data_IF_465368925952
#
_entry.id   IF_465368925952
#
_cell.length_a   1.000
_cell.length_b   1.000
_cell.length_c   1.000
_cell.angle_alpha   90.00
_cell.angle_beta   90.00
_cell.angle_gamma   90.00
#
_symmetry.space_group_name_H-M   'P 1'
#
loop_
_entity.id
_entity.type
_entity.pdbx_description
1 polymer ?
#
# COMPACT_ATOMS: atom_id res chain seq x y z
N UNK A 1 19.98 -17.91 18.12
CA UNK A 1 19.66 -17.37 17.30
C UNK A 1 18.25 -17.90 17.18
N UNK A 2 17.83 -18.83 17.46
CA UNK A 2 16.29 -19.67 16.98
C UNK A 2 15.56 -19.37 18.29
N UNK A 3 15.45 -18.88 19.30
CA UNK A 3 14.70 -19.02 20.42
C UNK A 3 14.19 -17.52 20.34
N UNK A 4 14.62 -16.82 20.11
CA UNK A 4 14.48 -15.39 20.19
C UNK A 4 12.89 -15.33 19.23
N UNK A 5 12.90 -15.87 18.31
CA UNK A 5 11.89 -15.98 16.65
C UNK A 5 10.43 -17.14 17.82
N UNK A 6 10.79 -17.58 18.16
CA UNK A 6 9.28 -18.40 18.86
C UNK A 6 9.02 -17.43 19.94
N UNK A 7 9.68 -17.32 21.03
CA UNK A 7 8.75 -15.60 21.77
C UNK A 7 8.02 -14.73 21.31
N UNK A 8 8.25 -14.14 20.26
CA UNK A 8 7.83 -13.08 19.65
C UNK A 8 6.67 -13.34 18.98
N UNK A 9 5.98 -14.94 18.45
CA UNK A 9 4.97 -15.68 17.94
C UNK A 9 4.53 -16.08 18.84
N UNK A 10 4.66 -16.15 19.78
CA UNK A 10 3.70 -16.55 21.20
C UNK A 10 2.89 -15.51 21.83
N UNK A 11 3.22 -14.13 21.61
CA UNK A 11 2.75 -12.89 21.96
C UNK A 11 1.45 -12.58 21.01
N UNK A 12 1.27 -13.15 19.89
CA UNK A 12 0.15 -13.02 18.75
C UNK A 12 -0.92 -12.99 19.99
N UNK A 13 -1.68 -12.09 19.68
CA UNK A 13 -3.13 -13.07 20.46
C UNK A 13 -3.60 -13.52 19.06
N UNK A 14 -4.22 -14.51 18.62
CA UNK A 14 -5.26 -15.20 17.89
C UNK A 14 -6.01 -13.95 17.35
N UNK A 15 -5.64 -13.88 16.06
CA UNK A 15 -5.89 -12.84 15.59
C UNK A 15 -7.75 -13.55 15.82
N UNK A 16 -8.74 -12.43 15.45
CA UNK A 16 -10.22 -12.97 15.21
C UNK A 16 -9.83 -13.06 13.49
N UNK A 17 -9.98 -14.57 12.91
CA UNK A 17 -9.83 -14.64 11.66
C UNK A 17 -10.76 -14.02 10.95
N UNK A 18 -10.31 -13.05 10.17
CA UNK A 18 -11.22 -11.98 9.63
C UNK A 18 -12.25 -13.35 9.02
N UNK A 19 -13.46 -13.24 9.18
CA UNK A 19 -14.60 -14.37 8.96
C UNK A 19 -14.86 -13.67 6.95
N UNK A 20 -13.72 -13.22 6.86
CA UNK A 20 -13.90 -12.78 5.35
C UNK A 20 -12.79 -12.52 5.09
N UNK A 21 -11.59 -13.62 5.00
CA UNK A 21 -10.15 -13.34 4.60
C UNK A 21 -9.33 -11.92 4.96
N UNK A 22 -8.58 -11.83 4.74
CA UNK A 22 -7.43 -10.34 5.06
C UNK A 22 -8.16 -9.26 4.61
N UNK A 23 -7.48 -7.84 5.60
CA UNK A 23 -7.91 -6.96 4.65
C UNK A 23 -7.10 -6.65 3.38
N UNK A 24 -7.87 -6.60 2.62
CA UNK A 24 -7.09 -6.10 1.31
C UNK A 24 -7.17 -4.42 1.15
N UNK A 25 -6.19 -4.21 0.74
CA UNK A 25 -5.70 -2.65 0.89
C UNK A 25 -5.11 -2.44 -0.90
N UNK A 26 -5.71 -2.04 -1.43
CA UNK A 26 -5.19 -1.21 -3.07
C UNK A 26 -4.21 -0.35 -2.89
N UNK A 27 -3.39 -0.46 -3.42
CA UNK A 27 -2.37 1.00 -3.86
C UNK A 27 -2.16 0.99 -5.04
N UNK A 28 -2.14 2.16 -5.14
CA UNK A 28 -2.07 3.02 -6.38
C UNK A 28 -1.00 3.93 -6.76
N UNK A 29 -0.80 4.48 -8.06
CA UNK A 29 -0.10 5.62 -8.06
C UNK A 29 1.04 5.36 -9.18
N UNK A 30 1.72 6.60 -9.57
CA UNK A 30 2.82 6.67 -10.43
C UNK A 30 3.67 5.37 -10.99
N UNK A 31 4.39 5.13 -11.73
CA UNK A 31 5.39 3.91 -11.81
C UNK A 31 6.63 3.75 -10.40
N UNK A 32 6.36 2.87 -10.03
CA UNK A 32 7.33 2.54 -8.94
C UNK A 32 6.81 3.24 -7.52
N UNK A 33 6.06 4.38 -7.37
CA UNK A 33 5.57 4.89 -6.64
C UNK A 33 4.67 3.96 -5.42
N UNK A 34 3.90 3.43 -5.81
CA UNK A 34 2.78 2.47 -5.08
C UNK A 34 4.00 1.00 -5.21
N UNK A 35 4.85 0.35 -5.24
CA UNK A 35 6.00 -0.47 -5.28
C UNK A 35 6.64 0.15 -4.18
N UNK A 36 7.10 1.32 -4.19
CA UNK A 36 7.79 1.47 -3.13
C UNK A 36 7.09 1.77 -1.41
N UNK A 37 5.86 2.12 -1.47
CA UNK A 37 4.73 2.13 -0.54
C UNK A 37 4.73 0.56 0.56
N UNK A 38 4.75 -0.37 -0.97
CA UNK A 38 4.56 -1.86 -0.53
C UNK A 38 5.30 -2.07 0.25
N UNK A 39 6.68 -2.23 -0.40
CA UNK A 39 7.95 -2.80 0.06
C UNK A 39 7.66 -1.92 1.47
N UNK A 40 7.76 0.09 1.66
CA UNK A 40 7.93 0.21 3.02
C UNK A 40 6.92 -0.48 4.11
N UNK A 41 5.88 -0.77 3.73
CA UNK A 41 4.57 -0.97 4.71
C UNK A 41 4.72 -2.95 5.10
N UNK A 42 5.38 -3.52 4.46
CA UNK A 42 5.43 -4.72 3.71
C UNK A 42 6.95 -5.18 5.63
N UNK A 43 7.94 -4.32 5.43
CA UNK A 43 8.91 -4.36 5.88
C UNK A 43 8.51 -3.85 7.39
N UNK A 44 7.73 -2.55 7.81
CA UNK A 44 7.39 -2.41 8.80
C UNK A 44 6.64 -2.95 9.39
N UNK A 45 5.36 -3.99 8.95
CA UNK A 45 4.31 -4.48 9.25
C UNK A 45 4.32 -6.50 9.49
N UNK A 46 5.84 -6.71 8.56
CA UNK A 46 5.94 -8.16 8.80
C UNK A 46 5.74 -9.04 9.48
N UNK A 47 6.72 -8.17 11.26
CA UNK A 47 7.15 -9.02 12.12
C UNK A 47 5.52 -9.22 13.10
N UNK A 48 4.83 -8.31 13.05
CA UNK A 48 3.42 -7.98 13.85
C UNK A 48 2.14 -8.62 13.04
N UNK A 49 2.11 -8.89 11.29
CA UNK A 49 1.06 -9.16 10.73
C UNK A 49 1.63 -10.16 9.75
N UNK A 50 1.00 -11.43 9.60
CA UNK A 50 0.99 -11.89 8.44
C UNK A 50 0.67 -11.58 7.01
N UNK A 51 1.31 -11.12 6.35
CA UNK A 51 1.32 -10.47 5.38
C UNK A 51 1.34 -11.16 3.67
N UNK A 52 0.59 -10.61 2.65
CA UNK A 52 1.30 -11.29 1.81
C UNK A 52 0.66 -10.42 0.46
N UNK A 53 1.36 -10.03 -0.68
CA UNK A 53 1.09 -8.37 -1.79
C UNK A 53 0.58 -9.82 -3.42
N UNK A 54 0.13 -8.86 -3.87
CA UNK A 54 -0.43 -9.34 -5.50
C UNK A 54 0.08 -7.53 -5.99
N UNK A 55 1.14 -8.35 -7.11
CA UNK A 55 1.31 -7.10 -7.94
C UNK A 55 0.87 -6.89 -9.39
N UNK A 56 0.71 -5.62 -10.05
CA UNK A 56 -0.07 -6.30 -11.12
C UNK A 56 1.36 -5.32 -12.27
N UNK A 57 0.85 -5.95 -13.37
CA UNK A 57 2.20 -5.64 -14.29
C UNK A 57 1.65 -6.13 -15.61
N UNK A 58 2.32 -5.25 -16.53
CA UNK A 58 1.90 -5.48 -18.03
C UNK A 58 2.13 -7.01 -18.80
N UNK A 59 3.71 -7.11 -18.67
CA UNK A 59 4.22 -8.04 -19.71
C UNK A 59 5.15 -8.62 -18.70
N UNK A 60 5.72 -7.99 -17.39
CA UNK A 60 6.80 -8.33 -16.49
C UNK A 60 6.15 -8.92 -15.48
N UNK A 61 6.97 -9.58 -14.70
CA UNK A 61 6.96 -9.90 -13.04
C UNK A 61 7.98 -8.46 -12.30
N UNK A 62 7.92 -7.63 -12.59
CA UNK A 62 9.54 -6.33 -12.20
C UNK A 62 8.98 -6.22 -10.70
N UNK A 63 8.05 -5.55 -10.68
CA UNK A 63 7.22 -5.29 -9.28
C UNK A 63 7.53 -6.85 -8.11
N UNK A 64 7.32 -7.73 -8.41
CA UNK A 64 7.42 -8.87 -7.69
C UNK A 64 9.05 -8.51 -7.62
N UNK A 65 9.68 -8.86 -8.20
CA UNK A 65 10.86 -9.05 -8.17
C UNK A 65 11.70 -8.19 -7.23
N UNK A 66 11.77 -6.76 -7.64
CA UNK A 66 11.88 -5.55 -6.95
C UNK A 66 11.45 -5.95 -5.23
N UNK A 67 10.61 -5.99 -4.93
CA UNK A 67 9.81 -6.62 -3.62
C UNK A 67 10.59 -7.97 -2.99
N UNK A 68 10.78 -8.58 -3.92
CA UNK A 68 11.44 -9.98 -3.16
C UNK A 68 12.97 -9.49 -3.17
N UNK A 69 13.92 -9.01 -4.22
CA UNK A 69 15.38 -8.79 -4.01
C UNK A 69 15.31 -7.77 -2.97
N UNK A 70 14.81 -6.97 -2.40
CA UNK A 70 14.32 -5.64 -1.51
C UNK A 70 14.07 -6.79 -0.12
N UNK A 71 13.97 -8.13 -0.43
CA UNK A 71 13.44 -9.13 1.24
C UNK A 71 12.16 -8.16 1.74
N UNK A 72 11.31 -7.57 1.33
CA UNK A 72 10.01 -7.17 1.74
C UNK A 72 9.32 -7.84 2.23
N UNK A 73 9.18 -9.32 1.23
CA UNK A 73 8.70 -10.47 2.25
C UNK A 73 9.34 -11.48 1.40
N UNK A 74 9.01 -12.54 2.15
CA UNK A 74 9.26 -14.29 1.39
C UNK A 74 8.99 -14.02 0.45
N UNK A 75 9.22 -14.70 -0.69
CA UNK A 75 9.35 -14.99 -2.44
C UNK A 75 8.24 -15.30 -2.07
N UNK A 76 7.32 -16.46 -1.71
CA UNK A 76 6.01 -17.17 -1.88
C UNK A 76 4.98 -16.11 -1.45
N UNK A 77 5.38 -15.47 -0.55
CA UNK A 77 4.15 -13.80 -0.21
C UNK A 77 4.04 -12.89 -1.07
N UNK A 78 4.73 -13.15 -2.48
CA UNK A 78 4.61 -12.14 -3.39
C UNK A 78 4.28 -12.43 -4.80
N UNK A 79 2.95 -12.10 -5.28
CA UNK A 79 2.76 -12.98 -6.45
C UNK A 79 2.45 -11.56 -7.53
N UNK A 80 2.69 -11.94 -8.95
CA UNK A 80 2.82 -11.13 -9.65
C UNK A 80 1.95 -11.37 -10.60
N UNK A 81 0.93 -11.11 -10.95
CA UNK A 81 0.02 -10.69 -12.16
C UNK A 81 0.44 -10.07 -13.23
N UNK A 82 0.57 -11.13 -14.44
CA UNK A 82 0.63 -9.86 -15.52
C UNK A 82 -0.70 -10.04 -16.40
N UNK A 83 -0.89 -8.81 -16.74
CA UNK A 83 -1.99 -8.16 -17.11
C UNK A 83 -3.00 -8.47 -18.38
N UNK A 84 -1.53 -8.74 -19.46
CA UNK A 84 -1.51 -8.39 -20.76
C UNK A 84 -2.00 -7.69 -21.70
N UNK A 85 -2.37 -6.68 -20.85
CA UNK A 85 -3.20 -5.21 -21.47
C UNK A 85 -2.87 -4.34 -20.27
N UNK A 86 -3.92 -2.63 -20.37
CA UNK A 86 -3.74 -2.20 -19.37
C UNK A 86 -4.13 -2.64 -17.88
N UNK A 87 -2.65 -2.04 -16.97
CA UNK A 87 -3.46 -2.73 -15.44
C UNK A 87 -4.85 -2.28 -15.30
N UNK A 88 -5.13 -0.93 -15.72
CA UNK A 88 -6.28 -0.43 -14.70
C UNK A 88 -7.38 -0.93 -14.98
N UNK A 89 -7.42 -2.07 -15.86
CA UNK A 89 -8.90 -2.93 -16.56
C UNK A 89 -8.93 -3.84 -15.62
N UNK A 90 -7.51 -4.36 -15.11
CA UNK A 90 -7.55 -5.66 -14.19
C UNK A 90 -7.93 -5.22 -12.81
N UNK A 91 -7.41 -3.72 -12.43
CA UNK A 91 -7.34 -3.51 -10.92
C UNK A 91 -9.14 -3.10 -10.58
N UNK A 92 -10.32 -2.86 -11.27
CA UNK A 92 -11.40 -1.76 -11.63
C UNK A 92 -12.49 -2.65 -12.87
N UNK A 93 -11.87 -2.76 -14.01
CA UNK A 93 -13.22 -2.92 -14.95
C UNK A 93 -13.72 -4.72 -14.83
N UNK A 94 -12.46 -5.59 -14.78
CA UNK A 94 -11.91 -6.96 -15.08
C UNK A 94 -11.31 -7.47 -13.77
N UNK A 95 -11.74 -7.28 -13.13
CA UNK A 95 -10.55 -7.72 -11.37
C UNK A 95 -10.83 -9.37 -11.40
N UNK A 96 -10.83 -10.53 -12.20
CA UNK A 96 -11.45 -11.70 -12.18
C UNK A 96 -9.70 -12.38 -12.05
N UNK A 97 -8.84 -11.94 -12.50
CA UNK A 97 -7.15 -12.16 -12.71
C UNK A 97 -6.86 -12.14 -11.02
N UNK A 98 -6.96 -10.69 -10.58
CA UNK A 98 -6.24 -10.57 -9.30
C UNK A 98 -7.69 -11.32 -7.91
N UNK A 99 -8.59 -11.49 -8.51
CA UNK A 99 -9.54 -12.06 -7.66
C UNK A 99 -9.15 -13.64 -7.42
N UNK A 100 -8.53 -14.29 -8.30
CA UNK A 100 -8.30 -15.74 -8.62
C UNK A 100 -7.17 -15.93 -7.90
N UNK A 101 -6.10 -14.86 -8.13
CA UNK A 101 -4.61 -14.72 -7.17
C UNK A 101 -5.08 -14.01 -5.72
N UNK A 102 -5.67 -13.74 -5.48
CA UNK A 102 -6.11 -13.68 -4.10
C UNK A 102 -6.47 -15.01 -3.21
N UNK A 103 -7.67 -15.52 -3.76
CA UNK A 103 -8.41 -16.94 -3.45
C UNK A 103 -6.81 -18.11 -3.43
N UNK A 104 -5.66 -18.09 -4.81
CA UNK A 104 -5.14 -18.97 -4.17
C UNK A 104 -3.85 -18.74 -3.47
N UNK A 105 -3.35 -17.12 -2.77
CA UNK A 105 -2.89 -17.00 -2.13
C UNK A 105 -3.58 -16.85 -0.49
N UNK A 106 -4.96 -16.78 -0.24
CA UNK A 106 -5.98 -17.57 0.81
C UNK A 106 -5.74 -18.70 1.41
N UNK A 107 -5.53 -19.47 0.14
CA UNK A 107 -5.50 -21.12 0.33
C UNK A 107 -4.02 -21.29 0.57
N UNK A 108 -2.90 -20.83 0.15
CA UNK A 108 -1.72 -20.72 0.83
C UNK A 108 -1.42 -20.54 2.34
N UNK A 109 -1.91 -19.31 2.70
CA UNK A 109 -1.68 -18.74 3.66
C UNK A 109 -3.19 -18.11 4.47
N UNK A 110 -4.03 -19.42 5.25
CA UNK A 110 -4.84 -19.11 5.62
C UNK A 110 -5.45 -18.22 6.90
N UNK A 111 -3.81 -17.89 7.35
CA UNK A 111 -4.01 -17.23 8.35
C UNK A 111 -3.51 -15.34 8.18
N UNK A 112 -2.97 -15.09 6.94
CA UNK A 112 -3.23 -13.72 5.96
C UNK A 112 -4.33 -12.75 6.80
N UNK A 113 -3.53 -11.84 7.21
CA UNK A 113 -4.33 -10.84 7.96
C UNK A 113 -4.17 -9.70 6.74
N UNK A 114 -3.50 -8.92 6.41
CA UNK A 114 -3.00 -8.19 5.48
C UNK A 114 -3.26 -8.75 3.71
N UNK A 115 -3.50 -8.22 2.64
CA UNK A 115 -3.87 -8.22 1.77
C UNK A 115 -2.95 -6.69 1.35
N UNK A 116 -1.98 -6.64 -0.05
CA UNK A 116 -1.52 -5.63 -0.64
C UNK A 116 -2.06 -5.98 -1.81
N UNK A 117 -2.40 -5.27 -2.84
CA UNK A 117 -3.08 -5.61 -3.89
C UNK A 117 -2.36 -4.12 -4.94
N UNK A 118 -1.19 -4.12 -5.31
CA UNK A 118 -0.20 -3.00 -6.17
C UNK A 118 -1.36 -2.87 -7.71
N UNK A 119 -1.18 -1.34 -7.97
CA UNK A 119 -2.25 -1.26 -9.36
C UNK A 119 -1.09 -1.37 -10.83
N UNK A 120 0.03 -1.38 -10.78
CA UNK A 120 0.99 -1.74 -11.39
C UNK A 120 1.45 -0.24 -12.46
N UNK A 121 1.28 0.71 -11.53
CA UNK A 121 1.59 2.29 -12.19
C UNK A 121 0.58 3.17 -12.98
N UNK A 122 0.28 4.07 -12.74
CA UNK A 122 -1.15 4.84 -13.34
C UNK A 122 -1.01 6.62 -13.73
N UNK A 123 -1.55 6.81 -14.12
CA UNK A 123 -1.67 7.85 -14.43
C UNK A 123 -2.57 8.99 -13.95
N UNK A 124 -2.65 8.99 -12.73
CA UNK A 124 -3.95 9.57 -11.33
C UNK A 124 -5.12 9.27 -11.64
N UNK A 125 -5.52 7.75 -12.44
CA UNK A 125 -7.03 7.70 -12.83
C UNK A 125 -7.35 6.21 -12.23
N UNK A 126 -6.15 5.48 -11.41
CA UNK A 126 -6.53 4.23 -10.96
C UNK A 126 -7.54 4.69 -10.22
N UNK A 127 -8.76 3.46 -9.88
CA UNK A 127 -9.52 3.22 -8.88
C UNK A 127 -9.63 1.46 -9.20
N UNK A 128 -9.70 1.36 -7.67
CA UNK A 128 -9.87 -0.19 -7.66
C UNK A 128 -10.97 -0.75 -7.03
N UNK A 129 -11.58 -1.85 -8.02
CA UNK A 129 -13.32 -2.00 -7.62
C UNK A 129 -13.24 -2.49 -6.01
N UNK A 130 -14.60 -2.03 -5.51
CA UNK A 130 -15.04 -2.72 -4.67
C UNK A 130 -14.50 -4.07 -4.15
N UNK A 131 -15.03 -4.85 -5.00
CA UNK A 131 -14.63 -6.36 -4.75
C UNK A 131 -12.92 -6.43 -4.20
N UNK A 132 -12.16 -5.74 -4.80
CA UNK A 132 -10.88 -5.97 -4.90
C UNK A 132 -10.01 -5.53 -3.69
N UNK A 133 -10.75 -4.21 -3.41
CA UNK A 133 -9.67 -3.74 -2.07
C UNK A 133 -11.13 -3.08 -1.45
N UNK A 134 -10.55 -2.95 0.38
CA UNK A 134 -12.02 -2.85 1.17
C UNK A 134 -11.26 -1.32 1.25
N UNK A 135 -9.93 -1.08 1.12
CA UNK A 135 -9.11 0.18 1.73
C UNK A 135 -8.09 0.67 0.74
N UNK A 136 -8.52 2.09 -0.15
CA UNK A 136 -7.56 2.47 -1.11
C UNK A 136 -6.37 3.62 -0.71
N UNK A 137 -5.24 3.52 -0.96
CA UNK A 137 -4.33 4.36 -0.81
C UNK A 137 -3.98 4.58 -2.33
N UNK A 138 -3.73 6.06 -2.27
CA UNK A 138 -3.10 6.43 -3.79
C UNK A 138 -1.74 7.23 -3.40
N UNK A 139 -0.45 7.13 -4.50
CA UNK A 139 0.53 7.61 -3.60
C UNK A 139 1.13 8.57 -5.04
N UNK A 140 1.46 9.67 -4.49
CA UNK A 140 1.67 10.86 -5.54
C UNK A 140 3.57 10.88 -4.86
N UNK A 141 4.21 11.87 -6.32
CA UNK A 141 5.77 12.16 -6.13
C UNK A 141 5.56 13.37 -6.06
N UNK A 142 6.45 14.14 -4.99
CA UNK A 142 6.97 15.39 -5.40
C UNK A 142 7.78 15.90 -6.35
N UNK A 143 8.57 15.05 -6.79
CA UNK A 143 9.04 14.87 -8.40
C UNK A 143 8.65 15.00 -9.29
N UNK A 144 7.00 14.60 -9.26
CA UNK A 144 6.14 14.93 -10.50
C UNK A 144 5.53 16.22 -10.39
N UNK A 145 6.28 16.86 -9.43
CA UNK A 145 5.82 18.78 -9.54
C UNK A 145 5.04 19.27 -8.72
N UNK A 146 5.12 20.17 -8.03
CA UNK A 146 4.10 20.97 -6.79
C UNK A 146 2.40 20.74 -7.22
N UNK A 147 2.24 20.73 -9.05
CA UNK A 147 1.23 21.03 -9.42
C UNK A 147 0.10 20.09 -9.48
N UNK A 148 0.92 18.75 -8.99
CA UNK A 148 -0.02 17.28 -9.25
C UNK A 148 -1.16 16.84 -8.21
N UNK A 149 -1.11 17.56 -6.84
CA UNK A 149 -2.75 17.91 -6.19
C UNK A 149 -3.61 18.24 -6.99
N UNK A 150 -3.73 19.53 -7.12
CA UNK A 150 -4.06 20.22 -7.99
C UNK A 150 -4.97 19.53 -9.12
N UNK A 151 -4.26 19.30 -10.36
CA UNK A 151 -4.63 18.26 -11.25
C UNK A 151 -5.88 17.29 -11.18
N UNK A 152 -6.13 16.96 -9.77
CA UNK A 152 -6.88 15.77 -9.02
C UNK A 152 -6.94 14.63 -9.67
N UNK A 153 -8.10 13.79 -10.10
CA UNK A 153 -7.83 12.74 -10.85
C UNK A 153 -8.19 11.36 -9.75
N UNK A 154 -9.35 10.49 -10.45
CA UNK A 154 -9.99 9.76 -8.71
C UNK A 154 -8.91 9.13 -8.45
N UNK A 155 -7.72 8.95 -8.13
CA UNK A 155 -6.82 8.54 -7.24
C UNK A 155 -6.84 9.50 -6.10
N UNK A 156 -6.20 10.73 -6.52
CA UNK A 156 -6.07 11.68 -5.29
C UNK A 156 -7.59 12.11 -4.87
N UNK A 157 -8.94 12.27 -5.68
CA UNK A 157 -9.66 12.74 -4.89
C UNK A 157 -10.64 11.74 -4.08
N UNK A 158 -10.67 10.16 -4.30
CA UNK A 158 -11.80 9.26 -3.89
C UNK A 158 -10.49 8.03 -3.46
N UNK A 159 -9.31 8.42 -3.28
CA UNK A 159 -8.82 6.89 -2.25
C UNK A 159 -8.64 7.49 -0.52
N UNK A 160 -8.97 6.36 -0.09
CA UNK A 160 -9.55 6.77 1.35
C UNK A 160 -7.88 7.56 2.17
N UNK A 161 -6.61 6.96 1.84
CA UNK A 161 -5.67 8.02 1.94
C UNK A 161 -4.49 8.16 0.85
N UNK A 162 -4.31 9.22 0.80
CA UNK A 162 -3.07 10.01 -0.44
C UNK A 162 -1.84 10.45 0.28
N UNK A 163 -0.65 9.45 -0.05
CA UNK A 163 0.33 9.86 0.03
C UNK A 163 1.36 10.69 -0.88
N UNK A 164 1.74 11.60 -0.22
CA UNK A 164 2.74 12.82 -0.85
C UNK A 164 4.10 12.57 -0.61
N UNK A 165 4.58 11.58 -1.71
CA UNK A 165 5.89 10.58 -0.73
C UNK A 165 7.06 11.94 -1.79
N UNK A 166 8.29 11.29 -1.20
CA UNK A 166 9.43 12.18 -0.94
C UNK A 166 9.99 13.77 -1.29
N UNK A 167 9.35 14.01 -0.18
CA UNK A 167 9.43 15.07 0.17
C UNK A 167 10.77 16.01 0.49
N UNK A 168 11.80 15.23 1.05
CA UNK A 168 13.29 15.69 0.63
C UNK A 168 13.49 16.13 -0.15
N UNK A 169 12.62 15.36 -1.92
CA UNK A 169 13.28 16.19 -3.30
C UNK A 169 12.49 18.01 -3.53
N UNK A 170 12.05 18.13 -2.61
CA UNK A 170 11.11 19.51 -3.13
C UNK A 170 11.95 20.25 -3.00
N UNK A 171 12.96 20.95 -2.22
CA UNK A 171 14.08 21.78 -2.44
C UNK A 171 14.83 21.67 -3.75
N UNK A 172 15.03 20.38 -5.07
CA UNK A 172 15.54 20.27 -5.60
C UNK A 172 14.86 20.56 -7.10
N UNK A 173 13.36 19.95 -6.68
CA UNK A 173 12.53 20.36 -7.60
C UNK A 173 11.85 21.42 -7.91
N UNK A 174 11.93 22.37 -6.81
CA UNK A 174 11.06 23.48 -6.77
C UNK A 174 10.07 23.71 -6.62
N UNK A 175 10.09 22.88 -5.59
CA UNK A 175 8.50 22.14 -5.21
C UNK A 175 8.22 22.91 -3.99
N UNK A 176 6.84 23.44 -3.12
CA UNK A 176 6.38 23.85 -2.66
C UNK A 176 5.52 23.23 -1.49
N UNK A 177 5.81 22.44 -0.98
CA UNK A 177 4.92 21.48 0.21
C UNK A 177 3.82 22.43 0.71
N UNK A 178 3.44 23.60 0.96
CA UNK A 178 2.50 24.26 1.40
C UNK A 178 1.32 24.40 0.37
N UNK A 179 2.13 24.62 -0.97
CA UNK A 179 1.15 24.57 -1.98
C UNK A 179 0.29 23.49 -2.03
N UNK A 180 1.28 22.46 -1.94
CA UNK A 180 0.80 20.84 -2.40
C UNK A 180 -0.11 20.71 -0.96
N UNK A 181 -0.09 21.24 0.43
CA UNK A 181 -1.16 20.96 1.01
C UNK A 181 -2.22 21.52 0.61
N UNK A 182 -2.24 22.37 0.80
CA UNK A 182 -3.37 23.34 0.32
C UNK A 182 -4.40 22.98 -0.52
N UNK A 183 -3.45 22.71 -2.32
CA UNK A 183 -3.96 22.13 -2.80
C UNK A 183 -4.48 20.56 -2.40
N UNK A 184 -4.37 19.84 -1.87
CA UNK A 184 -4.19 18.77 -1.71
C UNK A 184 -6.23 18.74 -0.64
N UNK A 185 -6.05 19.18 0.26
CA UNK A 185 -6.84 19.62 1.29
C UNK A 185 -8.11 19.76 0.26
N UNK A 186 -7.73 21.54 -0.86
CA UNK A 186 -9.00 21.78 -1.79
C UNK A 186 -9.24 20.43 -2.34
N UNK A 187 -8.81 19.54 -2.76
CA UNK A 187 -9.39 18.50 -3.68
C UNK A 187 -10.02 17.24 -3.30
N UNK A 188 -9.13 17.34 -1.75
CA UNK A 188 -9.85 15.84 -1.13
C UNK A 188 -11.09 16.54 -0.16
N UNK A 189 -10.91 17.99 -0.01
CA UNK A 189 -12.06 17.93 1.68
C UNK A 189 -11.16 17.13 2.74
N UNK A 190 -12.28 16.62 3.28
CA UNK A 190 -12.13 15.85 4.57
C UNK A 190 -11.30 14.20 4.38
N UNK A 191 -11.24 14.19 3.41
CA UNK A 191 -10.21 12.81 3.38
C UNK A 191 -8.42 13.37 4.00
N UNK A 192 -8.80 11.91 4.19
CA UNK A 192 -7.15 12.57 5.01
C UNK A 192 -5.85 12.43 4.04
N UNK A 193 -4.52 12.92 4.12
CA UNK A 193 -3.26 13.14 3.46
C UNK A 193 -2.20 12.87 3.99
N UNK A 194 -1.47 12.51 3.51
CA UNK A 194 0.35 12.10 4.44
C UNK A 194 1.25 12.42 3.74
N UNK A 195 2.44 13.42 4.10
CA UNK A 195 3.35 13.92 3.76
C UNK A 195 4.46 12.28 4.23
N UNK A 196 5.22 11.96 3.02
CA UNK A 196 6.05 11.11 3.40
C UNK A 196 7.37 11.14 2.67
N UNK A 197 8.34 10.27 3.22
CA UNK A 197 9.44 10.17 2.38
C UNK A 197 9.67 8.29 2.93
N UNK A 198 9.60 7.48 2.40
CA UNK A 198 9.50 6.12 2.21
C UNK A 198 10.94 5.63 2.38
N UNK A 199 11.79 6.51 1.81
CA UNK A 199 13.54 6.09 1.42
C UNK A 199 14.02 6.01 2.78
N UNK A 200 13.84 7.20 3.73
CA UNK A 200 14.00 7.37 5.43
C UNK A 200 13.01 6.99 6.32
N UNK A 201 11.63 6.20 5.99
CA UNK A 201 10.53 5.48 6.68
C UNK A 201 9.85 6.75 7.53
N UNK A 202 10.01 8.37 7.06
CA UNK A 202 9.30 9.78 7.40
C UNK A 202 7.99 9.08 6.99
N UNK A 203 6.84 8.89 7.76
CA UNK A 203 5.52 8.83 7.62
C UNK A 203 4.78 7.72 7.65
N UNK A 204 5.45 6.91 7.64
CA UNK A 204 5.36 5.03 7.24
C UNK A 204 4.67 4.83 8.80
N UNK A 205 4.46 4.90 9.52
CA UNK A 205 4.33 4.68 10.86
C UNK A 205 2.89 5.21 10.89
N UNK A 206 2.51 6.63 10.31
CA UNK A 206 1.18 7.15 10.12
C UNK A 206 0.40 6.43 9.25
N UNK A 207 0.78 5.82 8.41
CA UNK A 207 0.22 5.29 6.93
C UNK A 207 -0.22 4.09 7.55
N UNK A 208 0.94 3.35 8.06
CA UNK A 208 0.19 2.12 8.79
C UNK A 208 -0.86 2.17 10.08
N UNK A 209 -0.25 2.95 10.68
CA UNK A 209 -1.83 3.27 11.99
C UNK A 209 -2.66 3.19 10.87
N UNK A 210 -3.02 4.23 9.73
CA UNK A 210 -4.08 4.39 9.17
C UNK A 210 -4.56 3.39 8.79
N UNK A 211 -4.40 2.55 8.10
CA UNK A 211 -4.31 1.27 7.37
C UNK A 211 -5.33 0.42 8.70
N UNK A 212 -4.06 0.40 9.47
CA UNK A 212 -4.85 -0.72 10.66
C UNK A 212 -6.01 -0.07 11.56
N UNK A 213 -6.02 0.58 11.60
CA UNK A 213 -7.39 1.78 12.36
C UNK A 213 -8.80 1.53 11.11
N UNK A 214 -8.23 1.90 10.16
CA UNK A 214 -9.34 1.99 9.13
C UNK A 214 -10.08 0.51 8.49
N UNK A 215 -8.91 -0.41 9.16
CA UNK A 215 -9.44 -1.69 8.74
C UNK A 215 -10.25 -2.91 9.82
N UNK A 216 -10.00 -2.19 11.02
CA UNK A 216 -10.22 -2.60 12.07
C UNK A 216 -9.31 -3.15 13.05
N UNK A 217 -7.84 -3.37 12.55
CA UNK A 217 -6.84 -4.24 13.33
C UNK A 217 -6.30 -3.57 14.22
N UNK A 218 -5.76 -4.17 15.02
CA UNK A 218 -4.80 -3.26 16.43
C UNK A 218 -3.90 -3.40 16.18
N UNK A 219 -3.56 -1.47 16.02
CA UNK A 219 -2.59 -1.06 15.98
C UNK A 219 -1.15 -1.37 17.51
N UNK A 220 -2.03 -1.91 18.50
CA UNK A 220 -1.22 -2.25 19.76
C UNK A 220 0.06 -3.20 19.58
N UNK A 221 0.33 -3.68 18.73
CA UNK A 221 1.57 -4.37 18.35
C UNK A 221 3.02 -3.86 17.88
N UNK A 222 2.47 -2.30 17.34
CA UNK A 222 3.47 -1.47 16.64
C UNK A 222 4.14 -0.80 17.72
N UNK A 223 5.61 -0.70 17.67
CA UNK A 223 6.53 -0.52 18.53
C UNK A 223 6.00 1.59 18.48
N UNK A 224 5.46 1.99 19.57
CA UNK A 224 5.42 3.18 19.75
C UNK A 224 3.38 3.65 20.02
N UNK A 225 2.69 2.69 19.85
CA UNK A 225 1.07 2.60 19.95
C UNK A 225 0.97 2.58 21.05
N UNK A 226 1.75 2.45 22.76
CA UNK A 226 1.28 2.65 23.96
C UNK A 226 0.93 3.80 24.84
N UNK A 227 1.19 5.19 23.78
CA UNK A 227 0.65 6.25 24.65
C UNK A 227 0.31 7.46 23.67
N UNK A 228 -0.99 7.08 22.99
CA UNK A 228 -1.76 8.52 22.65
C UNK A 228 -3.22 8.43 22.89
#
# INVERSE_FOLDING_TARGET
MKTIERESRSLRRPGIAATNGPLRVGIGGPVGSGTALVEALCKHLRDFYEIYVITNDIYTKEDQLILTRAQALAAERIMGVETGGCPHTAIREDASMNLAAIHDMNLKFPDAELCFVESGGDNLAATFSPELADLTVYVIDVAAGEKIPRKGGPGIMRSDLLVINKIDLAPMVGANLEIMEADARRMRGARPFIFSNLKSGQGVDEIAGFILQKGGLSAAALPGGADR
#
